data_IF_060385534842
#
_entry.id   IF_060385534842
#
_cell.length_a   1.000
_cell.length_b   1.000
_cell.length_c   1.000
_cell.angle_alpha   90.00
_cell.angle_beta   90.00
_cell.angle_gamma   90.00
#
_symmetry.space_group_name_H-M   'P 1'
#
loop_
_entity.id
_entity.type
_entity.pdbx_description
1 polymer ?
#
# COMPACT_ATOMS: atom_id res chain seq x y z
N UNK A 1 -3.71 7.94 -1.35
CA UNK A 1 -5.03 9.26 -1.90
C UNK A 1 -4.38 10.68 -2.12
N UNK A 2 -5.06 11.22 -2.83
CA UNK A 2 -4.79 12.68 -2.56
C UNK A 2 -5.42 13.25 -1.96
N UNK A 3 -4.74 14.31 -1.13
CA UNK A 3 -5.34 15.09 -0.03
C UNK A 3 -6.71 16.03 -0.68
N UNK A 4 -6.09 16.06 -2.22
CA UNK A 4 -6.76 17.75 -2.71
C UNK A 4 -7.52 17.01 -4.27
N UNK A 5 -8.78 16.62 -4.29
CA UNK A 5 -9.03 17.22 -5.60
C UNK A 5 -9.07 18.79 -6.21
N UNK A 6 -8.69 19.07 -7.38
CA UNK A 6 -8.82 19.94 -7.96
C UNK A 6 -9.85 20.38 -8.96
N UNK A 7 -10.44 21.46 -8.90
CA UNK A 7 -11.41 22.11 -9.64
C UNK A 7 -10.94 22.56 -11.39
N UNK A 8 -11.67 22.25 -11.90
CA UNK A 8 -11.40 22.72 -13.70
C UNK A 8 -10.32 23.71 -13.74
N UNK A 9 -10.27 24.75 -12.67
CA UNK A 9 -9.10 25.71 -12.40
C UNK A 9 -7.85 25.56 -11.53
N UNK A 10 -7.73 24.11 -11.34
CA UNK A 10 -6.61 24.06 -10.49
C UNK A 10 -6.60 24.53 -9.19
N UNK A 11 -7.56 25.00 -8.19
CA UNK A 11 -7.92 25.34 -6.88
C UNK A 11 -8.52 24.02 -6.02
N UNK A 12 -7.63 23.65 -4.73
CA UNK A 12 -7.80 22.75 -4.09
C UNK A 12 -9.20 22.87 -3.93
N UNK A 13 -9.77 21.68 -4.26
CA UNK A 13 -11.17 21.33 -3.90
C UNK A 13 -11.34 20.55 -2.04
N UNK A 14 -11.88 21.13 -1.39
CA UNK A 14 -12.11 20.80 -0.04
C UNK A 14 -13.26 19.33 -0.11
N UNK A 15 -12.54 18.28 0.10
CA UNK A 15 -13.39 16.92 0.22
C UNK A 15 -14.60 17.06 1.33
N UNK A 16 -15.76 16.76 0.82
CA UNK A 16 -16.44 16.43 1.48
C UNK A 16 -16.38 15.31 2.77
N UNK A 17 -16.69 15.61 3.74
CA UNK A 17 -17.02 14.62 4.94
C UNK A 17 -16.96 12.98 4.78
N UNK A 18 -17.95 12.51 3.64
CA UNK A 18 -18.04 11.46 3.00
C UNK A 18 -17.17 11.02 2.12
N UNK A 19 -16.68 11.77 1.62
CA UNK A 19 -15.82 11.77 0.61
C UNK A 19 -14.02 11.34 1.61
N UNK A 20 -13.83 11.43 2.22
CA UNK A 20 -12.89 12.00 3.44
C UNK A 20 -12.85 10.32 4.57
N UNK A 21 -14.17 10.47 4.75
CA UNK A 21 -14.69 9.06 5.41
C UNK A 21 -14.72 7.56 4.41
N UNK A 22 -14.84 8.02 3.53
CA UNK A 22 -15.10 7.09 2.90
C UNK A 22 -13.44 6.55 2.28
N UNK A 23 -13.02 7.50 1.86
CA UNK A 23 -11.35 7.32 1.58
C UNK A 23 -10.37 6.70 2.52
N UNK A 24 -10.91 7.10 3.53
CA UNK A 24 -9.82 6.77 4.56
C UNK A 24 -10.19 5.31 5.10
N UNK A 25 -11.25 5.19 4.97
CA UNK A 25 -11.80 3.11 5.15
C UNK A 25 -11.30 2.33 3.69
N UNK A 26 -11.06 3.01 2.91
CA UNK A 26 -10.34 2.49 1.63
C UNK A 26 -9.03 2.05 2.20
N UNK A 27 -8.44 3.09 2.53
CA UNK A 27 -6.78 3.03 2.70
C UNK A 27 -6.44 1.97 3.83
N UNK A 28 -7.18 2.18 4.56
CA UNK A 28 -6.98 1.27 6.13
C UNK A 28 -7.11 -0.23 5.41
N UNK A 29 -8.18 -0.52 4.37
CA UNK A 29 -8.61 -1.82 4.14
C UNK A 29 -7.00 -2.32 3.57
N UNK A 30 -6.13 -1.13 2.34
CA UNK A 30 -4.52 -2.08 2.12
C UNK A 30 -3.72 -1.92 3.72
N UNK A 31 -3.72 -1.06 4.24
CA UNK A 31 -2.94 -0.97 5.02
C UNK A 31 -3.03 -2.52 6.15
N UNK A 32 -4.73 -3.36 6.28
CA UNK A 32 -4.96 -4.31 6.77
C UNK A 32 -5.04 -5.57 6.08
N UNK A 33 -4.22 -5.63 4.98
CA UNK A 33 -4.02 -6.50 3.93
C UNK A 33 -4.93 -7.07 2.75
N UNK A 34 -5.67 -6.27 2.61
CA UNK A 34 -6.38 -6.34 1.26
C UNK A 34 -5.49 -5.53 -0.06
N UNK A 35 -5.04 -6.83 -0.49
CA UNK A 35 -3.91 -6.69 -1.54
C UNK A 35 -4.96 -6.43 -3.05
N UNK A 36 -5.53 -5.29 -3.32
CA UNK A 36 -6.09 -5.06 -4.88
C UNK A 36 -7.39 -4.43 -4.61
N UNK A 37 -8.20 -4.06 -5.72
CA UNK A 37 -9.56 -3.54 -6.13
C UNK A 37 -10.84 -4.38 -5.83
N UNK A 38 -11.60 -4.55 -5.54
CA UNK A 38 -13.12 -5.31 -5.78
C UNK A 38 -13.71 -4.90 -7.16
N UNK A 39 -13.61 -5.73 -8.15
CA UNK A 39 -13.89 -5.36 -9.70
C UNK A 39 -15.47 -4.61 -9.31
N UNK A 40 -16.19 -5.25 -8.53
CA UNK A 40 -17.82 -4.79 -8.50
C UNK A 40 -17.80 -4.88 -6.39
N UNK A 41 -18.96 -4.05 -6.61
CA UNK A 41 -20.13 -4.85 -5.58
C UNK A 41 -20.27 -3.70 -4.18
N UNK A 42 -20.35 -3.99 -3.03
CA UNK A 42 -20.70 -2.77 -1.73
C UNK A 42 -19.38 -3.06 -0.54
N UNK A 43 -18.15 -3.23 -1.38
CA UNK A 43 -17.00 -3.68 -0.65
C UNK A 43 -15.92 -2.34 -0.39
N UNK A 44 -15.66 -1.08 0.22
CA UNK A 44 -14.92 -0.51 0.34
C UNK A 44 -13.54 -0.42 -0.57
N UNK A 45 -12.99 -1.65 -1.00
CA UNK A 45 -12.08 -1.88 -1.74
C UNK A 45 -12.59 -1.43 -3.51
N UNK A 46 -13.36 -1.13 -3.77
CA UNK A 46 -13.79 -0.54 -4.86
C UNK A 46 -12.85 0.67 -5.52
N UNK A 47 -12.37 0.46 -7.16
CA UNK A 47 -11.99 1.36 -7.40
C UNK A 47 -12.54 2.87 -8.01
N UNK A 48 -13.93 2.65 -8.20
CA UNK A 48 -14.85 3.76 -8.51
C UNK A 48 -15.03 4.64 -6.62
N UNK A 49 -15.19 6.18 -7.11
CA UNK A 49 -15.07 6.89 -6.40
C UNK A 49 -16.17 7.40 -5.51
N UNK A 50 -17.11 7.20 -6.35
CA UNK A 50 -18.51 7.39 -6.31
C UNK A 50 -19.13 6.41 -5.66
N UNK A 51 -18.89 4.99 -5.61
CA UNK A 51 -19.11 3.82 -4.64
C UNK A 51 -18.53 4.13 -3.15
N UNK A 52 -16.73 4.25 -3.36
CA UNK A 52 -16.28 4.57 -1.77
C UNK A 52 -16.81 5.95 -1.11
N UNK A 53 -17.57 7.21 -1.76
CA UNK A 53 -18.57 8.45 -1.36
C UNK A 53 -19.49 7.70 -0.37
N UNK A 54 -20.05 6.80 -1.91
CA UNK A 54 -21.67 6.56 -0.82
C UNK A 54 -21.05 5.31 0.27
N UNK A 55 -20.03 4.58 0.77
CA UNK A 55 -19.56 3.85 1.66
C UNK A 55 -19.65 5.25 2.83
N UNK A 56 -18.72 6.45 2.52
CA UNK A 56 -18.42 7.40 3.60
C UNK A 56 -19.87 7.50 3.85
N UNK A 57 -21.14 8.22 3.16
CA UNK A 57 -22.34 8.97 3.66
C UNK A 57 -22.76 7.73 4.41
N UNK A 58 -23.20 6.19 4.49
CA UNK A 58 -23.64 5.47 5.14
C UNK A 58 -22.93 5.72 6.37
N UNK A 59 -21.26 5.14 6.39
CA UNK A 59 -20.56 5.26 7.77
C UNK A 59 -21.10 6.65 8.39
N UNK A 60 -21.25 7.21 7.92
CA UNK A 60 -21.50 9.00 8.60
C UNK A 60 -22.90 9.34 9.02
N UNK A 61 -23.85 8.29 8.66
CA UNK A 61 -25.19 7.90 9.17
C UNK A 61 -25.36 7.46 10.46
N UNK A 62 -25.14 9.09 11.35
CA UNK A 62 -25.53 9.03 12.85
C UNK A 62 -26.51 8.49 13.35
N UNK A 63 -27.83 8.03 12.57
CA UNK A 63 -28.66 7.83 12.77
C UNK A 63 -29.30 6.15 12.63
N UNK A 64 -28.37 5.43 11.99
CA UNK A 64 -28.15 3.78 12.23
C UNK A 64 -26.81 3.44 11.93
N UNK A 65 -25.80 3.62 13.04
CA UNK A 65 -24.66 3.39 12.68
C UNK A 65 -24.84 1.72 12.33
N UNK A 66 -24.51 1.46 11.01
CA UNK A 66 -23.94 -0.40 10.63
C UNK A 66 -22.81 -0.33 10.63
N UNK A 67 -22.09 -1.21 11.22
CA UNK A 67 -20.79 -1.76 11.01
C UNK A 67 -20.42 -2.20 9.06
N UNK A 68 -19.43 -1.60 8.90
CA UNK A 68 -19.15 -1.87 7.68
C UNK A 68 -18.44 -3.89 7.73
N UNK A 69 -19.54 -4.22 6.66
CA UNK A 69 -19.37 -5.50 6.40
C UNK A 69 -18.67 -5.90 5.63
N UNK A 70 -17.22 -5.96 5.50
CA UNK A 70 -16.22 -6.22 4.59
C UNK A 70 -16.02 -7.41 4.33
N UNK A 71 -16.98 -8.13 3.50
CA UNK A 71 -16.88 -9.84 3.65
C UNK A 71 -14.85 -10.53 3.47
N UNK A 72 -14.13 -9.89 2.79
CA UNK A 72 -12.76 -10.10 2.49
C UNK A 72 -11.82 -9.94 4.04
N UNK A 73 -11.98 -8.40 4.49
CA UNK A 73 -11.82 -8.96 5.35
C UNK A 73 -11.76 -9.63 6.60
N UNK A 74 -13.41 -9.84 6.87
CA UNK A 74 -14.05 -11.23 7.64
C UNK A 74 -13.22 -12.63 7.49
N UNK A 75 -13.17 -12.65 5.39
CA UNK A 75 -11.98 -13.86 5.16
C UNK A 75 -10.71 -14.20 5.62
N UNK A 76 -10.41 -12.83 5.67
CA UNK A 76 -8.77 -12.54 5.87
C UNK A 76 -8.42 -13.06 7.24
N UNK A 77 -9.26 -12.48 8.18
CA UNK A 77 -9.22 -12.62 9.84
C UNK A 77 -9.30 -13.93 10.49
N UNK A 78 -10.58 -14.65 9.40
CA UNK A 78 -11.07 -15.83 9.96
C UNK A 78 -9.96 -16.93 10.01
N UNK A 79 -8.82 -16.93 9.36
CA UNK A 79 -7.60 -17.72 9.42
C UNK A 79 -6.33 -17.31 10.51
N UNK A 80 -6.09 -18.70 11.01
CA UNK A 80 -5.04 -18.73 11.43
C UNK A 80 -3.87 -17.75 11.31
N UNK A 81 -3.01 -17.51 12.05
CA UNK A 81 -1.72 -16.49 11.65
C UNK A 81 -0.59 -17.08 10.84
N UNK A 82 -0.60 -16.92 9.86
CA UNK A 82 0.55 -18.18 8.91
C UNK A 82 -0.15 -18.99 8.15
N UNK A 83 -1.33 -18.89 7.82
CA UNK A 83 -2.54 -19.73 6.92
C UNK A 83 -1.97 -19.31 5.48
N UNK A 84 -1.49 -20.05 4.75
CA UNK A 84 -1.13 -20.23 3.38
C UNK A 84 -2.17 -20.47 2.64
N UNK A 85 -2.94 -19.47 1.83
CA UNK A 85 -4.15 -19.25 1.06
C UNK A 85 -3.73 -20.02 -0.60
N UNK A 86 -2.78 -19.28 -0.78
CA UNK A 86 -2.42 -19.76 -2.33
C UNK A 86 -0.77 -20.00 -2.20
N UNK A 87 -0.40 -20.80 -3.06
CA UNK A 87 1.23 -20.62 -3.87
C UNK A 87 0.98 -20.25 -5.49
N UNK A 88 1.46 -18.82 -5.67
CA UNK A 88 1.62 -18.95 -7.31
C UNK A 88 3.26 -18.99 -7.77
N UNK A 89 3.60 -20.00 -8.80
CA UNK A 89 4.62 -19.75 -9.36
C UNK A 89 4.86 -18.71 -9.95
N UNK A 90 5.52 -17.95 -9.92
CA UNK A 90 5.91 -16.43 -10.49
C UNK A 90 6.47 -17.08 -11.38
N UNK A 91 6.40 -16.13 -12.65
CA UNK A 91 7.60 -16.40 -14.11
C UNK A 91 8.86 -16.46 -13.39
N UNK A 92 9.39 -16.98 -14.43
CA UNK A 92 11.05 -16.87 -14.72
C UNK A 92 11.40 -15.79 -14.61
N UNK A 93 12.68 -15.00 -13.69
CA UNK A 93 12.30 -13.89 -13.68
C UNK A 93 11.53 -12.36 -13.02
N UNK A 94 10.85 -13.11 -12.60
CA UNK A 94 9.80 -12.37 -12.04
C UNK A 94 9.99 -11.70 -10.63
N UNK A 95 11.06 -11.79 -10.10
CA UNK A 95 11.46 -11.88 -8.82
C UNK A 95 12.95 -11.25 -9.06
N UNK A 96 13.77 -11.03 -10.36
CA UNK A 96 14.81 -10.77 -10.64
C UNK A 96 15.41 -9.25 -9.80
N UNK A 97 14.72 -7.88 -10.15
CA UNK A 97 14.77 -7.34 -9.62
C UNK A 97 14.85 -7.28 -8.12
N UNK A 98 14.05 -7.74 -7.36
CA UNK A 98 13.99 -8.41 -5.96
C UNK A 98 15.05 -9.25 -5.47
N UNK A 99 15.87 -9.87 -6.22
CA UNK A 99 16.78 -10.57 -6.07
C UNK A 99 18.16 -10.17 -6.22
N UNK A 100 18.28 -8.86 -7.29
CA UNK A 100 19.41 -8.03 -7.49
C UNK A 100 19.50 -7.37 -6.01
N UNK A 101 18.06 -7.02 -5.62
CA UNK A 101 18.39 -6.41 -4.42
C UNK A 101 18.66 -6.93 -3.02
N UNK A 102 18.36 -8.20 -3.55
CA UNK A 102 18.56 -8.96 -2.51
C UNK A 102 20.22 -9.74 -2.30
N UNK A 103 20.74 -9.44 -3.32
CA UNK A 103 21.94 -10.06 -3.72
C UNK A 103 23.07 -9.07 -2.70
N UNK A 104 22.81 -7.54 -3.54
CA UNK A 104 23.49 -6.26 -2.88
C UNK A 104 23.50 -6.24 -1.89
N UNK A 105 22.19 -6.38 -1.27
CA UNK A 105 22.14 -6.27 0.63
C UNK A 105 22.64 -7.47 1.04
N UNK A 106 22.94 -8.41 0.78
CA UNK A 106 23.54 -9.61 0.99
C UNK A 106 25.40 -9.55 0.70
N UNK A 107 25.57 -8.83 0.05
CA UNK A 107 27.19 -8.45 -0.72
C UNK A 107 27.60 -7.11 0.09
N UNK A 108 26.87 -6.52 1.35
CA UNK A 108 27.02 -5.08 1.86
C UNK A 108 26.82 -5.31 2.98
N UNK A 109 26.52 -6.76 3.55
CA UNK A 109 26.94 -7.14 4.90
C UNK A 109 25.33 -6.91 5.44
N UNK A 110 24.11 -7.07 4.85
CA UNK A 110 22.55 -6.58 4.99
C UNK A 110 22.50 -7.70 6.28
N UNK A 111 22.37 -7.20 7.78
CA UNK A 111 22.03 -8.28 8.59
C UNK A 111 20.05 -8.14 8.89
N UNK A 112 19.98 -6.72 8.25
CA UNK A 112 18.06 -6.73 8.81
C UNK A 112 17.94 -5.70 7.71
N UNK A 113 16.64 -5.78 7.15
CA UNK A 113 15.71 -5.27 6.52
C UNK A 113 14.59 -4.42 7.09
N UNK A 114 14.59 -3.22 6.74
CA UNK A 114 13.02 -2.18 6.62
C UNK A 114 12.48 -2.03 5.54
N UNK A 115 11.33 -2.01 5.39
CA UNK A 115 10.55 -2.05 4.17
C UNK A 115 9.14 -0.49 4.62
N UNK A 116 9.64 0.85 4.57
CA UNK A 116 8.30 1.68 4.57
C UNK A 116 7.94 1.62 3.12
N UNK A 117 6.16 1.24 2.99
CA UNK A 117 5.86 1.50 1.71
C UNK A 117 4.35 2.82 2.28
N UNK A 118 4.64 3.71 1.05
CA UNK A 118 3.48 4.71 0.99
C UNK A 118 2.97 4.79 -0.13
N UNK A 119 2.07 5.51 -0.63
CA UNK A 119 1.05 5.45 -1.81
C UNK A 119 1.97 6.42 -3.04
N UNK A 120 2.65 6.27 -3.13
CA UNK A 120 4.02 7.03 -4.31
C UNK A 120 5.29 6.70 -4.20
N UNK A 121 5.64 6.00 -3.34
CA UNK A 121 7.12 5.58 -2.85
C UNK A 121 7.11 4.42 -1.99
N UNK A 122 7.79 3.76 -1.95
CA UNK A 122 8.33 2.42 -0.81
C UNK A 122 10.13 2.51 -0.80
N UNK A 123 10.44 2.35 0.72
CA UNK A 123 11.90 2.67 1.09
C UNK A 123 12.58 1.74 1.53
N UNK A 124 13.23 0.79 0.88
CA UNK A 124 13.91 -0.11 1.05
C UNK A 124 14.94 0.00 1.83
N UNK A 125 15.81 -0.29 3.32
CA UNK A 125 16.74 0.34 4.46
C UNK A 125 16.92 -1.33 4.92
N UNK A 126 18.33 -1.34 4.18
CA UNK A 126 19.15 -2.55 4.68
C UNK A 126 20.34 -2.16 5.38
N UNK A 127 21.69 -2.66 5.98
CA UNK A 127 22.79 -2.53 7.11
C UNK A 127 23.03 -3.33 7.49
N UNK A 128 24.20 -3.26 7.78
CA UNK A 128 25.32 -4.23 8.84
C UNK A 128 25.09 -3.99 10.26
N UNK A 129 24.34 -2.82 10.66
CA UNK A 129 24.44 -1.84 11.90
C UNK A 129 23.05 -1.40 12.21
N UNK A 130 22.68 -0.52 13.19
CA UNK A 130 21.53 -0.03 13.07
C UNK A 130 21.72 1.33 12.19
N UNK A 131 22.42 2.02 12.14
CA UNK A 131 22.64 3.41 11.58
C UNK A 131 23.05 3.56 10.10
N UNK A 132 23.45 2.10 9.31
CA UNK A 132 23.79 2.75 7.83
C UNK A 132 22.14 2.04 6.71
N UNK A 133 22.19 3.24 6.12
CA UNK A 133 20.58 3.11 5.04
C UNK A 133 21.14 3.37 3.61
N UNK A 134 20.70 2.49 3.37
CA UNK A 134 20.36 2.31 1.34
C UNK A 134 18.56 2.81 1.03
N UNK A 135 18.70 3.78 0.30
CA UNK A 135 17.73 4.08 -0.23
C UNK A 135 17.24 3.45 -1.65
N UNK A 136 16.09 3.42 -1.91
CA UNK A 136 15.73 3.30 -3.27
C UNK A 136 14.93 4.08 -3.48
N UNK A 137 15.19 5.03 -4.41
CA UNK A 137 14.57 6.60 -4.57
C UNK A 137 12.81 6.45 -5.33
N UNK A 138 12.69 5.60 -5.98
CA UNK A 138 11.60 4.98 -6.59
C UNK A 138 11.38 3.66 -7.06
N UNK A 139 10.23 2.84 -6.27
CA UNK A 139 10.53 1.35 -6.00
C UNK A 139 9.65 1.21 -7.29
N UNK A 140 8.65 1.97 -7.80
CA UNK A 140 7.46 1.77 -9.08
C UNK A 140 8.40 1.49 -10.20
N UNK A 141 9.50 1.96 -9.81
CA UNK A 141 9.97 1.72 -11.26
C UNK A 141 11.20 0.37 -11.06
N UNK A 142 10.66 -0.41 -10.07
CA UNK A 142 11.56 -1.73 -10.00
C UNK A 142 10.35 -2.54 -10.93
N UNK A 143 9.36 -2.44 -11.66
CA UNK A 143 8.79 -2.45 -12.77
C UNK A 143 9.25 -2.42 -13.70
N UNK A 144 9.63 -1.40 -14.00
CA UNK A 144 10.06 -0.44 -15.46
C UNK A 144 11.64 -0.95 -15.55
N UNK A 145 12.24 -1.90 -15.05
CA UNK A 145 13.71 -2.45 -15.79
C UNK A 145 14.65 -1.82 -15.25
N UNK A 146 14.81 -0.21 -14.45
CA UNK A 146 15.46 0.68 -14.30
C UNK A 146 15.77 0.92 -12.83
N UNK A 147 16.57 -0.03 -12.28
CA UNK A 147 16.72 -0.07 -10.67
C UNK A 147 17.98 1.60 -11.02
N UNK A 148 17.43 2.20 -9.99
CA UNK A 148 18.25 3.21 -9.48
C UNK A 148 18.74 3.26 -8.18
N UNK A 149 19.80 2.98 -7.46
CA UNK A 149 20.07 3.38 -5.99
C UNK A 149 20.07 4.50 -5.63
N UNK A 150 20.43 5.02 -4.48
CA UNK A 150 20.83 6.17 -3.84
C UNK A 150 21.88 5.79 -3.45
N UNK A 151 23.07 7.00 -3.00
CA UNK A 151 23.96 6.69 -1.93
C UNK A 151 23.81 5.82 -0.73
N UNK A 152 25.03 5.76 -0.34
CA UNK A 152 24.87 4.98 1.66
C UNK A 152 24.76 6.45 2.54
N UNK A 153 23.55 6.68 2.80
CA UNK A 153 23.97 7.58 4.36
C UNK A 153 23.83 7.00 5.37
N UNK A 154 24.99 7.42 6.46
CA UNK A 154 24.98 6.89 7.74
C UNK A 154 23.86 7.76 8.79
N UNK A 155 23.06 7.70 9.58
CA UNK A 155 22.10 8.33 9.72
C UNK A 155 22.53 8.14 11.35
N UNK A 156 22.99 9.58 12.14
CA UNK A 156 23.14 9.54 13.12
C UNK A 156 21.82 8.86 14.67
#
# INVERSE_FOLDING_TARGET
MRREERDPWGKPVELAESQLLGGVTHELGHALGLQGHANSGKSVMVRETSSVEKIGEKLNDEKKPKPLQEPAMQALYSLPSGTVIERRRLAPGATRQIDEIAQRARAQGAVRVKVRVGDRAAAVRWGPGPDLVYFLKEPAKILDKHLEFGEALTIP
#
